data_IF_032816182377
#
_entry.id   IF_032816182377
#
_cell.length_a   1.000
_cell.length_b   1.000
_cell.length_c   1.000
_cell.angle_alpha   90.00
_cell.angle_beta   90.00
_cell.angle_gamma   90.00
#
_symmetry.space_group_name_H-M   'P 1'
#
loop_
_entity.id
_entity.type
_entity.pdbx_description
1 polymer ?
#
# COMPACT_ATOMS: atom_id res chain seq x y z
N UNK A 1 -14.65 -11.22 3.12
CA UNK A 1 -12.91 -10.66 2.53
C UNK A 1 -12.27 -11.48 2.63
N UNK A 2 -11.00 -11.92 1.68
CA UNK A 2 -9.85 -12.82 1.54
C UNK A 2 -8.82 -12.79 2.83
N UNK A 3 -8.70 -11.92 3.46
CA UNK A 3 -8.07 -11.95 5.11
C UNK A 3 -9.29 -12.73 5.63
N UNK A 4 -10.72 -12.78 5.40
CA UNK A 4 -11.45 -13.44 6.64
C UNK A 4 -11.07 -14.88 6.24
N UNK A 5 -11.07 -15.27 5.37
CA UNK A 5 -10.60 -17.02 4.52
C UNK A 5 -8.95 -17.28 4.92
N UNK A 6 -8.06 -16.18 5.17
CA UNK A 6 -6.72 -16.79 5.16
C UNK A 6 -6.31 -17.38 7.04
N UNK A 7 -5.00 -17.56 7.12
CA UNK A 7 -4.82 -18.09 8.51
C UNK A 7 -4.16 -16.37 9.00
N UNK A 8 -4.07 -15.80 8.13
CA UNK A 8 -3.54 -14.42 8.75
C UNK A 8 -4.78 -13.68 9.99
N UNK A 9 -3.74 -13.11 10.82
CA UNK A 9 -4.42 -12.16 11.80
C UNK A 9 -4.23 -10.74 11.19
N UNK A 10 -3.32 -10.52 10.28
CA UNK A 10 -3.45 -9.15 9.51
C UNK A 10 -2.44 -8.83 8.56
N UNK A 11 -2.81 -7.95 7.22
CA UNK A 11 -2.28 -7.88 6.34
C UNK A 11 -1.54 -6.43 6.42
N UNK A 12 -0.54 -6.22 6.85
CA UNK A 12 0.61 -5.21 6.38
C UNK A 12 1.44 -4.95 4.81
N UNK A 13 1.09 -4.00 4.18
CA UNK A 13 0.99 -4.05 2.97
C UNK A 13 2.70 -2.67 2.53
N UNK A 14 2.62 -3.05 1.83
CA UNK A 14 4.39 -1.99 1.62
C UNK A 14 4.47 -1.57 0.20
N UNK A 15 3.82 -2.60 -0.60
CA UNK A 15 3.92 -2.44 -2.07
C UNK A 15 2.57 -1.42 -2.65
N UNK A 16 3.07 -0.20 -3.16
CA UNK A 16 2.17 1.52 -3.82
C UNK A 16 0.58 0.82 -4.22
N UNK A 17 0.98 -0.31 -4.74
CA UNK A 17 -0.57 -0.91 -5.20
C UNK A 17 -1.44 -1.65 -4.35
N UNK A 18 -0.89 -2.05 -3.54
CA UNK A 18 -1.72 -2.75 -2.44
C UNK A 18 -2.09 -1.69 -1.54
N UNK A 19 -0.95 -0.56 -1.29
CA UNK A 19 -1.37 0.48 0.06
C UNK A 19 -2.64 0.73 -0.31
N UNK A 20 -2.67 1.17 -2.00
CA UNK A 20 -3.48 2.38 -2.99
C UNK A 20 -5.18 1.43 -2.63
N UNK A 21 -4.64 -0.08 -3.15
CA UNK A 21 -5.88 -1.09 -3.09
C UNK A 21 -6.85 -0.93 -1.47
N UNK A 22 -5.82 -1.09 -0.31
CA UNK A 22 -6.52 -1.34 0.56
C UNK A 22 -6.95 0.19 1.64
N UNK A 23 -6.53 1.61 0.84
CA UNK A 23 -6.82 2.31 1.78
C UNK A 23 -7.49 3.24 0.53
N UNK A 24 -7.83 3.13 -0.66
CA UNK A 24 -8.11 4.22 -1.84
C UNK A 24 -6.85 5.42 -1.89
N UNK A 25 -5.53 5.53 -1.23
CA UNK A 25 -4.87 6.74 -1.19
C UNK A 25 -4.05 6.65 -2.12
N UNK A 26 -3.69 7.72 -2.90
CA UNK A 26 -1.69 8.03 -3.52
C UNK A 26 -1.69 9.36 -3.58
N UNK A 27 -0.51 9.41 -3.05
CA UNK A 27 0.16 10.96 -3.12
C UNK A 27 1.21 11.18 -4.41
N UNK A 28 1.39 10.37 -5.62
CA UNK A 28 1.76 10.52 -6.61
C UNK A 28 3.17 9.37 -6.80
N UNK A 29 3.38 9.36 -8.13
CA UNK A 29 4.46 8.21 -8.83
C UNK A 29 5.78 8.17 -7.92
N UNK A 30 6.25 9.65 -7.19
CA UNK A 30 7.46 9.18 -6.25
C UNK A 30 7.09 8.60 -5.48
N UNK A 31 6.22 8.28 -5.46
CA UNK A 31 5.81 7.14 -3.21
C UNK A 31 6.64 5.87 -3.60
N UNK A 32 6.72 5.39 -4.81
CA UNK A 32 7.06 4.07 -4.89
C UNK A 32 8.49 3.78 -4.70
N UNK A 33 9.34 4.99 -4.73
CA UNK A 33 10.76 4.44 -3.90
C UNK A 33 11.03 5.39 -2.46
N UNK A 34 10.01 5.58 -1.79
CA UNK A 34 9.73 5.73 -0.09
C UNK A 34 9.50 4.43 0.08
N UNK A 35 10.28 4.21 1.56
CA UNK A 35 9.98 3.10 2.72
C UNK A 35 8.80 3.79 3.68
N UNK A 36 8.34 5.22 3.42
CA UNK A 36 7.90 5.92 4.14
C UNK A 36 6.12 5.35 4.64
N UNK A 37 5.72 4.48 3.54
CA UNK A 37 4.33 4.12 3.24
C UNK A 37 4.57 2.77 3.63
N UNK A 38 2.89 2.49 3.86
CA UNK A 38 2.52 1.34 4.26
C UNK A 38 1.50 1.60 4.99
N UNK A 39 0.57 -0.05 4.96
CA UNK A 39 -0.69 0.12 5.49
C UNK A 39 -1.02 -1.46 5.90
N UNK A 40 -1.74 -0.81 7.41
CA UNK A 40 -2.37 -2.42 7.97
C UNK A 40 -3.75 -2.51 7.81
N UNK A 41 -4.09 -3.45 7.74
CA UNK A 41 -5.06 -4.27 7.85
C UNK A 41 -5.22 -5.67 8.95
N UNK A 42 -6.33 -5.60 10.00
CA UNK A 42 -6.59 -6.73 10.91
C UNK A 42 -7.47 -7.56 10.86
N UNK A 43 -7.64 -8.71 10.99
CA UNK A 43 -8.69 -9.38 10.34
C UNK A 43 -9.97 -9.11 11.82
N UNK A 44 -11.40 -9.13 10.92
CA UNK A 44 -11.84 -8.55 11.72
C UNK A 44 -12.48 -7.22 11.72
N UNK A 45 -11.84 -6.56 11.20
CA UNK A 45 -11.72 -4.92 10.77
C UNK A 45 -11.95 -4.41 9.23
N UNK A 46 -12.92 -3.83 9.02
CA UNK A 46 -12.71 -3.21 7.69
C UNK A 46 -12.33 -2.03 7.73
N UNK A 47 -11.54 -1.52 8.78
CA UNK A 47 -10.99 -0.08 8.67
C UNK A 47 -9.26 -0.34 8.49
N UNK A 48 -8.34 0.02 7.37
CA UNK A 48 -7.13 0.19 7.19
C UNK A 48 -6.68 0.95 8.26
N UNK A 49 -5.62 1.26 8.61
CA UNK A 49 -4.47 2.17 9.46
C UNK A 49 -3.41 1.98 8.50
N UNK A 50 -3.13 3.84 7.72
CA UNK A 50 -2.45 4.18 7.17
C UNK A 50 -1.11 4.97 7.83
N UNK A 51 0.20 4.24 7.52
CA UNK A 51 1.07 5.46 7.37
C UNK A 51 1.76 5.86 6.33
N UNK A 52 1.69 7.08 6.50
CA UNK A 52 2.73 7.97 5.23
C UNK A 52 3.75 8.97 5.98
N UNK A 53 4.19 9.64 5.14
CA UNK A 53 5.44 10.58 5.48
C UNK A 53 4.21 12.36 6.09
N UNK A 54 4.61 12.61 7.28
CA UNK A 54 4.43 13.36 8.16
C UNK A 54 3.46 14.40 7.56
N UNK A 55 3.39 15.37 6.60
CA UNK A 55 2.30 16.11 6.17
C UNK A 55 1.38 15.65 4.60
N UNK A 56 1.82 13.97 4.41
CA UNK A 56 0.77 13.28 4.22
C UNK A 56 -0.43 12.63 5.36
N UNK A 57 0.00 12.24 5.89
CA UNK A 57 -0.76 12.46 7.13
C UNK A 57 -1.83 12.75 7.35
N UNK A 58 -1.40 14.12 7.44
CA UNK A 58 -2.20 15.23 7.77
C UNK A 58 -2.81 15.62 6.91
N UNK A 59 -2.72 15.54 5.53
CA UNK A 59 -3.15 15.76 4.34
C UNK A 59 -4.57 14.91 3.92
N UNK A 60 -4.21 13.52 4.47
CA UNK A 60 -5.45 12.17 4.57
C UNK A 60 -6.07 12.68 5.33
N UNK A 61 -6.17 13.01 6.67
CA UNK A 61 -6.98 13.18 7.57
C UNK A 61 -8.38 14.19 6.96
N UNK A 62 -7.60 15.00 6.21
CA UNK A 62 -8.06 16.00 5.96
C UNK A 62 -8.93 15.59 4.40
N UNK A 63 -8.61 15.33 3.38
CA UNK A 63 -8.67 15.11 2.14
C UNK A 63 -9.25 13.29 2.24
N UNK A 64 -9.65 12.78 2.68
CA UNK A 64 -9.46 11.18 2.77
C UNK A 64 -10.92 10.66 3.64
N UNK A 65 -11.77 11.17 3.42
CA UNK A 65 -12.88 11.07 4.69
C UNK A 65 -13.34 9.12 4.99
N UNK A 66 -12.99 8.66 3.95
CA UNK A 66 -13.13 7.07 3.86
C UNK A 66 -12.34 6.41 5.18
N UNK A 67 -11.45 7.70 5.73
CA UNK A 67 -10.39 7.35 6.45
C UNK A 67 -10.41 7.89 7.91
N UNK A 68 -10.85 6.72 9.08
CA UNK A 68 -10.70 7.48 10.37
C UNK A 68 -9.19 8.29 10.49
N UNK A 69 -9.66 9.78 10.52
CA UNK A 69 -7.88 10.72 11.21
C UNK A 69 -7.21 9.60 11.77
N UNK A 70 -7.87 9.12 12.79
CA UNK A 70 -6.80 8.15 13.91
C UNK A 70 -5.81 7.61 13.60
N UNK A 71 -6.89 6.81 12.09
CA UNK A 71 -5.85 5.80 11.64
C UNK A 71 -4.90 6.57 10.41
N UNK A 72 -4.28 7.91 10.02
CA UNK A 72 -3.82 8.57 9.87
C UNK A 72 -2.70 8.97 9.94
N UNK A 73 -1.52 8.01 10.25
CA UNK A 73 -0.23 8.46 10.61
C UNK A 73 0.94 8.46 10.20
N UNK A 74 2.05 9.31 10.64
CA UNK A 74 2.86 9.48 10.33
C UNK A 74 4.26 8.32 10.25
N UNK A 75 4.55 8.16 8.95
CA UNK A 75 5.54 6.99 8.95
C UNK A 75 7.05 7.57 8.91
N UNK A 76 7.56 6.82 8.33
CA UNK A 76 9.06 7.03 8.34
C UNK A 76 9.45 8.20 7.13
N UNK A 77 10.30 8.88 7.25
CA UNK A 77 10.98 9.62 5.99
C UNK A 77 12.17 9.13 5.74
N UNK A 78 12.37 8.66 4.15
CA UNK A 78 13.47 8.13 3.82
C UNK A 78 13.34 7.31 2.37
N UNK A 79 14.10 7.31 1.10
CA UNK A 79 14.64 5.96 0.25
C UNK A 79 14.64 4.49 0.64
N UNK A 80 14.14 4.09 0.13
CA UNK A 80 14.30 2.53 0.54
C UNK A 80 15.96 2.26 0.09
N UNK A 81 16.12 1.73 1.10
CA UNK A 81 17.69 1.38 1.45
C UNK A 81 18.39 2.71 1.99
N UNK A 82 18.21 3.19 2.66
CA UNK A 82 18.31 5.04 3.62
C UNK A 82 18.74 5.22 4.70
N UNK A 83 17.44 4.54 5.18
CA UNK A 83 16.89 4.85 6.96
C UNK A 83 18.36 3.89 7.87
N UNK A 84 19.13 4.55 8.00
CA UNK A 84 19.99 3.72 9.48
C UNK A 84 19.14 3.60 9.95
N UNK A 85 19.36 1.70 10.18
CA UNK A 85 18.41 0.95 11.21
C UNK A 85 18.90 1.34 12.74
N UNK A 86 20.03 1.77 13.11
CA UNK A 86 20.63 2.33 14.30
C UNK A 86 19.74 3.52 15.01
N UNK A 87 18.95 4.59 14.19
CA UNK A 87 18.29 4.73 14.53
C UNK A 87 16.97 5.32 15.28
N UNK A 88 16.43 3.55 15.56
CA UNK A 88 15.58 3.14 16.05
C UNK A 88 14.52 3.25 15.47
N UNK A 89 14.23 4.04 14.50
CA UNK A 89 12.71 4.20 14.00
C UNK A 89 11.67 3.13 13.05
N UNK A 90 12.87 2.54 12.76
CA UNK A 90 11.72 1.00 12.20
C UNK A 90 11.60 0.27 13.55
N UNK A 91 12.66 0.18 14.73
CA UNK A 91 12.06 -0.51 15.89
C UNK A 91 11.09 0.31 16.30
N UNK A 92 10.87 1.31 16.34
CA UNK A 92 9.73 1.96 17.26
C UNK A 92 8.05 1.65 16.40
N UNK A 93 8.66 1.66 14.94
CA UNK A 93 7.55 1.49 14.24
C UNK A 93 7.09 0.03 14.40
N UNK A 94 7.62 -1.00 14.30
CA UNK A 94 7.68 -2.40 14.39
C UNK A 94 6.93 -2.66 16.22
N UNK A 95 7.39 -1.83 17.16
CA UNK A 95 6.45 -1.62 18.11
C UNK A 95 4.94 -1.78 18.19
N UNK A 96 5.17 -0.19 17.08
CA UNK A 96 3.53 0.19 17.36
C UNK A 96 2.80 -0.85 16.57
N UNK A 97 2.83 -1.10 15.71
CA UNK A 97 2.23 -2.71 15.25
C UNK A 97 1.99 -3.59 15.85
N UNK A 98 3.08 -4.23 16.60
CA UNK A 98 2.77 -5.36 17.40
C UNK A 98 1.78 -4.81 18.83
N UNK A 99 1.52 -3.45 19.10
CA UNK A 99 0.82 -2.94 20.02
C UNK A 99 -0.74 -2.84 19.49
N UNK A 100 -0.80 -2.42 18.41
CA UNK A 100 -1.90 -2.26 17.15
C UNK A 100 -2.79 -3.71 17.07
N UNK A 101 -1.61 -4.86 16.79
CA UNK A 101 -2.42 -6.18 16.57
C UNK A 101 -2.41 -6.82 18.31
N UNK A 102 -1.48 -6.54 19.06
CA UNK A 102 -2.47 -6.97 20.41
C UNK A 102 -3.80 -6.53 20.72
N UNK A 103 -4.08 -5.28 20.42
CA UNK A 103 -4.98 -4.57 20.94
C UNK A 103 -6.28 -5.45 20.04
N UNK A 104 -6.27 -5.24 18.72
CA UNK A 104 -7.14 -6.17 17.79
C UNK A 104 -7.18 -7.66 18.33
N UNK A 105 -6.23 -8.37 18.99
CA UNK A 105 -6.50 -9.61 19.62
C UNK A 105 -5.87 -10.25 18.64
N UNK A 106 -5.04 -10.09 17.74
CA UNK A 106 -4.77 -10.88 16.87
C UNK A 106 -2.82 -11.45 16.49
N UNK A 107 -2.45 -10.53 18.05
CA UNK A 107 -1.47 -10.74 17.98
C UNK A 107 -0.46 -12.36 17.95
N UNK A 108 -1.00 -13.01 18.13
CA UNK A 108 -0.39 -14.73 17.83
C UNK A 108 -0.42 -15.64 16.64
N UNK A 109 -1.26 -14.43 15.79
CA UNK A 109 -1.30 -15.32 14.46
C UNK A 109 -0.83 -14.37 13.20
N UNK A 110 -0.28 -15.06 12.28
CA UNK A 110 1.18 -14.43 11.40
C UNK A 110 0.51 -12.76 10.81
N UNK A 111 1.31 -12.61 10.15
CA UNK A 111 1.14 -11.12 9.96
C UNK A 111 1.92 -11.57 8.52
N UNK A 112 0.45 -11.23 7.14
CA UNK A 112 0.80 -11.23 6.16
C UNK A 112 1.18 -10.15 5.52
N UNK A 113 3.15 -10.26 5.12
CA UNK A 113 3.41 -8.75 4.50
C UNK A 113 3.80 -9.69 2.74
N UNK A 114 3.49 -8.17 2.37
CA UNK A 114 3.53 -8.09 0.35
C UNK A 114 5.08 -8.03 -0.04
N UNK A 115 5.46 -7.28 0.80
CA UNK A 115 7.26 -6.87 0.47
C UNK A 115 7.67 -5.75 1.26
N UNK A 116 8.94 -5.94 2.04
CA UNK A 116 9.50 -5.87 3.01
C UNK A 116 11.16 -5.66 2.97
N UNK A 117 11.87 -4.39 3.16
CA UNK A 117 13.06 -4.97 3.72
C UNK A 117 13.53 -5.32 4.82
N UNK A 118 14.84 -5.90 4.77
CA UNK A 118 15.21 -6.68 5.78
C UNK A 118 15.32 -6.12 7.23
N UNK A 119 16.26 -4.64 7.18
CA UNK A 119 15.84 -4.10 8.56
C UNK A 119 14.37 -3.85 9.46
N UNK A 120 13.56 -3.59 8.73
CA UNK A 120 12.15 -3.57 8.62
C UNK A 120 11.70 -5.17 9.06
N UNK A 121 11.72 -6.05 8.44
CA UNK A 121 11.36 -7.47 8.87
C UNK A 121 12.08 -7.82 10.00
N UNK A 122 13.46 -7.83 10.33
CA UNK A 122 13.97 -8.20 11.46
C UNK A 122 13.16 -7.49 12.98
N UNK A 123 12.82 -6.06 13.09
CA UNK A 123 12.69 -5.25 13.85
C UNK A 123 10.91 -5.77 14.30
N UNK A 124 10.18 -6.11 13.18
CA UNK A 124 8.73 -6.96 13.43
C UNK A 124 9.01 -8.56 13.95
N UNK A 125 10.00 -8.80 13.92
CA UNK A 125 10.26 -10.11 14.60
C UNK A 125 10.94 -9.84 15.55
N UNK A 126 11.58 -9.44 16.13
CA UNK A 126 12.45 -8.95 17.65
C UNK A 126 10.89 -8.73 18.39
N UNK A 127 10.08 -7.67 17.62
CA UNK A 127 8.09 -7.34 18.55
C UNK A 127 7.39 -8.75 18.67
N UNK A 128 8.01 -9.51 18.32
CA UNK A 128 7.33 -10.92 18.88
C UNK A 128 6.29 -11.44 17.82
N UNK A 129 6.72 -10.65 16.20
CA UNK A 129 5.43 -11.07 15.26
C UNK A 129 6.10 -12.41 14.57
N UNK A 130 4.93 -13.14 13.95
CA UNK A 130 5.49 -14.16 13.14
C UNK A 130 4.72 -13.34 11.86
N UNK A 131 5.91 -13.79 10.74
CA UNK A 131 5.62 -12.49 9.66
C UNK A 131 5.24 -13.76 8.69
N UNK A 132 4.56 -14.01 7.76
CA UNK A 132 4.26 -14.67 6.43
C UNK A 132 3.79 -13.79 5.55
N UNK A 133 3.67 -15.26 4.14
CA UNK A 133 3.15 -14.33 2.69
C UNK A 133 2.37 -13.59 2.69
N UNK A 134 1.77 -12.54 2.83
CA UNK A 134 0.65 -11.62 2.33
C UNK A 134 0.38 -11.60 1.09
N UNK A 135 1.32 -11.99 0.23
CA UNK A 135 0.57 -11.29 -1.35
C UNK A 135 -0.33 -12.24 -2.15
N UNK A 136 -0.08 -13.38 -1.61
CA UNK A 136 -1.44 -14.85 -2.08
C UNK A 136 -2.69 -14.17 -1.56
N UNK A 137 -2.93 -13.53 -0.19
CA UNK A 137 -3.98 -13.30 0.01
C UNK A 137 -4.32 -11.55 -0.43
N UNK A 138 -3.58 -11.07 -1.10
CA UNK A 138 -3.96 -9.74 -1.48
C UNK A 138 -4.00 -9.51 -3.37
N UNK A 139 -3.40 -10.94 -4.08
CA UNK A 139 -3.81 -11.61 -5.12
C UNK A 139 -5.45 -11.76 -5.12
N UNK A 140 -5.37 -12.87 -4.25
CA UNK A 140 -7.30 -13.03 -3.60
C UNK A 140 -8.33 -11.98 -3.82
N UNK A 141 -7.95 -11.29 -3.32
CA UNK A 141 -8.29 -10.17 -3.01
C UNK A 141 -8.85 -9.58 -3.76
N UNK A 142 -7.77 -9.36 -4.88
CA UNK A 142 -7.85 -8.49 -6.28
C UNK A 142 -8.45 -9.50 -7.45
N UNK A 143 -8.43 -10.47 -7.22
CA UNK A 143 -8.44 -11.58 -8.20
C UNK A 143 -10.45 -11.28 -9.09
N UNK A 144 -11.17 -10.90 -8.09
CA UNK A 144 -12.69 -10.72 -8.52
C UNK A 144 -12.98 -9.41 -8.48
N UNK A 145 -13.65 -8.90 -9.51
CA UNK A 145 -13.47 -7.27 -9.51
C UNK A 145 -14.92 -7.28 -8.77
N UNK A 146 -15.11 -6.09 -8.34
CA UNK A 146 -16.18 -5.42 -8.13
C UNK A 146 -16.89 -4.87 -9.44
N UNK A 147 -18.18 -4.47 -9.62
CA UNK A 147 -18.70 -3.55 -10.60
C UNK A 147 -18.49 -2.24 -10.75
N UNK A 148 -17.88 -1.51 -9.37
CA UNK A 148 -16.90 0.06 -9.74
C UNK A 148 -15.54 -0.56 -10.13
N UNK A 149 -15.30 -1.31 -10.13
CA UNK A 149 -13.56 -1.91 -10.22
C UNK A 149 -13.94 -1.90 -11.77
N UNK A 150 -14.50 -2.82 -12.20
CA UNK A 150 -15.05 -2.94 -13.64
C UNK A 150 -15.08 -1.60 -14.40
N UNK A 151 -16.25 -0.77 -14.06
CA UNK A 151 -16.18 0.19 -14.58
C UNK A 151 -15.15 1.28 -15.03
N UNK A 152 -14.35 1.57 -13.88
CA UNK A 152 -13.05 2.50 -13.64
C UNK A 152 -11.61 1.45 -14.66
N UNK A 153 -11.89 0.09 -15.06
CA UNK A 153 -11.10 -0.35 -15.81
C UNK A 153 -11.66 -0.27 -17.09
N UNK A 154 -12.76 -0.57 -17.67
CA UNK A 154 -13.23 -0.02 -18.81
C UNK A 154 -12.90 1.57 -19.45
N UNK A 155 -13.54 2.23 -18.33
CA UNK A 155 -13.09 3.63 -18.53
C UNK A 155 -10.95 3.78 -19.04
N UNK A 156 -10.32 3.00 -18.44
CA UNK A 156 -8.92 3.36 -18.71
C UNK A 156 -8.94 2.67 -19.72
N UNK A 157 -9.54 1.89 -20.17
CA UNK A 157 -8.98 1.18 -21.58
C UNK A 157 -9.68 1.99 -22.70
N UNK A 158 -11.07 2.34 -22.58
CA UNK A 158 -10.92 3.45 -23.56
C UNK A 158 -10.25 5.07 -23.81
N UNK A 159 -9.56 5.21 -22.26
CA UNK A 159 -8.81 6.35 -22.93
C UNK A 159 -7.25 6.15 -23.41
N UNK A 160 -6.74 4.53 -23.05
CA UNK A 160 -6.06 4.24 -23.78
C UNK A 160 -6.06 4.33 -25.35
N UNK A 161 -7.41 3.21 -25.59
CA UNK A 161 -7.79 3.19 -26.96
C UNK A 161 -7.34 4.40 -27.47
N UNK A 162 -8.13 5.93 -26.53
CA UNK A 162 -8.26 6.95 -28.00
C UNK A 162 -7.34 8.02 -27.88
N UNK A 163 -6.08 7.46 -26.74
CA UNK A 163 -4.47 7.98 -26.62
C UNK A 163 -3.81 7.04 -28.12
N UNK A 164 -3.85 5.59 -28.43
CA UNK A 164 -3.59 5.13 -29.38
C UNK A 164 -4.20 5.40 -30.79
N UNK A 165 -5.10 6.00 -30.84
CA UNK A 165 -5.72 6.66 -32.42
C UNK A 165 -5.50 7.85 -32.94
N UNK A 166 -5.25 8.31 -31.59
CA UNK A 166 -4.54 9.91 -31.59
C UNK A 166 -3.05 9.91 -32.09
N UNK A 167 -2.38 8.81 -31.63
CA UNK A 167 -1.06 8.25 -31.90
C UNK A 167 -1.28 7.87 -33.39
N UNK A 168 -1.75 7.30 -33.67
CA UNK A 168 -2.17 6.31 -35.11
C UNK A 168 -2.38 7.57 -36.27
N UNK A 169 -3.19 8.36 -35.87
CA UNK A 169 -3.67 9.94 -37.05
C UNK A 169 -2.21 10.53 -36.76
N UNK A 170 -1.45 10.70 -36.00
CA UNK A 170 -0.04 11.40 -35.96
C UNK A 170 1.19 10.38 -37.04
N UNK A 171 0.80 9.11 -36.53
CA UNK A 171 2.14 8.17 -37.70
C UNK A 171 2.06 8.40 -39.16
N UNK A 172 2.89 9.30 -39.85
CA UNK A 172 3.60 9.34 -40.95
C UNK A 172 4.89 9.07 -41.39
N UNK A 173 4.97 8.94 -42.37
CA UNK A 173 6.29 8.91 -43.38
C UNK A 173 7.06 10.39 -42.60
N UNK A 174 8.24 10.13 -41.86
CA UNK A 174 9.19 11.52 -41.67
C UNK A 174 8.87 12.27 -40.48
N UNK A 175 7.57 11.53 -39.94
CA UNK A 175 7.54 12.33 -38.46
C UNK A 175 8.42 11.63 -37.48
N UNK A 176 8.98 12.48 -36.42
CA UNK A 176 10.00 12.08 -35.22
C UNK A 176 8.62 11.73 -34.11
N UNK A 177 9.55 10.67 -33.57
CA UNK A 177 8.79 10.18 -32.55
C UNK A 177 8.41 10.97 -31.19
N UNK A 178 9.58 12.21 -31.17
CA UNK A 178 9.15 13.43 -29.99
C UNK A 178 8.07 14.47 -30.77
N UNK A 179 7.69 13.99 -31.97
CA UNK A 179 6.36 15.30 -32.81
C UNK A 179 4.92 14.66 -31.88
N UNK A 180 5.08 13.43 -31.57
CA UNK A 180 3.67 12.64 -31.80
C UNK A 180 3.63 12.55 -30.19
N UNK A 181 4.30 13.10 -29.05
CA UNK A 181 4.54 12.77 -27.75
C UNK A 181 4.20 13.97 -27.02
#
# INVERSE_FOLDING_TARGET
MALEKSELGALLVMDTNNIRYLTSTKIGEWERDKICRWALLTKGSAEPILWDFGSAAVHHRLYAPWLKPENCKAGLLGLRGTVNPAFGLMERHAGEIAALLRDAGVAKMPVGIDIIEPPMLFELQKAGLTVADGQQTMLEAREIKSIDEIALLNRAAAMVDGAYHLVHEQLKPGVRENDIV
#
